data_IF_007557373895
#
_entry.id   IF_007557373895
#
_cell.length_a   1.000
_cell.length_b   1.000
_cell.length_c   1.000
_cell.angle_alpha   90.00
_cell.angle_beta   90.00
_cell.angle_gamma   90.00
#
_symmetry.space_group_name_H-M   'P 1'
#
loop_
_entity.id
_entity.type
_entity.pdbx_description
1 polymer ?
#
# COMPACT_ATOMS: atom_id res chain seq x y z
N UNK A 1 5.40 16.47 -29.67
CA UNK A 1 5.33 17.46 -28.61
C UNK A 1 7.14 16.91 -27.65
N UNK A 2 6.61 15.88 -27.12
CA UNK A 2 7.32 15.51 -26.52
C UNK A 2 8.99 15.15 -27.18
N UNK A 3 9.10 14.95 -28.01
CA UNK A 3 10.42 14.62 -29.53
C UNK A 3 11.09 16.13 -29.21
N UNK A 4 10.79 17.44 -28.96
CA UNK A 4 11.22 18.49 -29.38
C UNK A 4 11.48 18.93 -27.83
N UNK A 5 11.07 18.34 -26.51
CA UNK A 5 11.57 18.82 -25.58
C UNK A 5 13.02 18.50 -24.92
N UNK A 6 13.35 19.78 -24.04
CA UNK A 6 15.02 19.29 -23.83
C UNK A 6 15.01 19.10 -22.30
N UNK A 7 14.14 20.07 -21.92
CA UNK A 7 14.10 19.73 -20.00
C UNK A 7 13.43 21.19 -19.54
N UNK A 8 12.25 20.45 -18.72
CA UNK A 8 11.91 21.89 -17.95
C UNK A 8 10.43 22.33 -18.27
N UNK A 9 10.24 21.54 -19.35
CA UNK A 9 8.86 22.56 -20.00
C UNK A 9 7.55 21.94 -19.65
N UNK A 10 6.61 22.38 -19.40
CA UNK A 10 5.18 21.70 -18.87
C UNK A 10 4.35 21.86 -19.95
N UNK A 11 4.30 20.54 -20.49
CA UNK A 11 3.27 19.92 -21.54
C UNK A 11 1.39 19.90 -21.13
N UNK A 12 1.17 20.90 -21.19
CA UNK A 12 -0.55 20.98 -20.99
C UNK A 12 -1.64 20.49 -21.94
N UNK A 13 -2.06 19.01 -21.25
CA UNK A 13 -2.75 17.96 -22.33
C UNK A 13 -4.13 18.49 -21.86
N UNK A 14 -4.77 19.33 -22.86
CA UNK A 14 -6.14 19.42 -23.13
C UNK A 14 -7.12 17.87 -22.81
N UNK A 15 -8.48 18.16 -22.23
CA UNK A 15 -8.97 16.86 -22.31
C UNK A 15 -9.29 15.96 -23.70
N UNK A 16 -8.86 14.70 -23.47
CA UNK A 16 -9.37 14.00 -24.96
C UNK A 16 -8.51 12.81 -24.37
N UNK A 17 -8.67 11.52 -25.40
CA UNK A 17 -8.09 10.28 -25.43
C UNK A 17 -6.64 10.31 -26.32
N UNK A 18 -5.68 9.87 -25.68
CA UNK A 18 -4.17 10.21 -26.43
C UNK A 18 -3.77 8.65 -27.10
N UNK A 19 -4.11 7.43 -26.57
CA UNK A 19 -3.86 6.39 -27.03
C UNK A 19 -2.46 5.61 -25.87
N UNK A 20 -1.64 5.58 -26.26
CA UNK A 20 0.13 4.76 -25.78
C UNK A 20 0.79 6.14 -25.04
N UNK A 21 1.22 6.40 -23.85
CA UNK A 21 1.84 7.44 -24.20
C UNK A 21 3.43 6.35 -23.74
N UNK A 22 4.28 6.24 -24.75
CA UNK A 22 5.86 5.85 -25.02
C UNK A 22 6.88 6.91 -24.84
N UNK A 23 7.43 6.70 -22.99
CA UNK A 23 8.46 7.59 -23.22
C UNK A 23 10.25 7.05 -22.72
N UNK A 24 10.23 6.80 -24.29
CA UNK A 24 11.64 5.79 -24.70
C UNK A 24 12.86 6.23 -25.11
N UNK A 25 13.91 6.25 -24.22
CA UNK A 25 15.11 6.35 -24.59
C UNK A 25 15.45 8.14 -24.21
N UNK A 26 14.86 8.92 -23.83
CA UNK A 26 14.77 10.12 -23.31
C UNK A 26 15.18 10.22 -22.36
N UNK A 27 16.41 11.49 -21.74
CA UNK A 27 17.26 11.82 -20.77
C UNK A 27 16.76 13.28 -21.69
N UNK A 28 16.15 13.83 -20.10
CA UNK A 28 15.77 15.70 -20.28
C UNK A 28 17.09 16.21 -19.29
N UNK A 29 17.53 17.40 -19.73
CA UNK A 29 18.18 18.30 -19.04
C UNK A 29 17.35 18.82 -17.38
N UNK A 30 16.54 18.47 -17.45
CA UNK A 30 15.70 18.81 -16.32
C UNK A 30 14.28 18.40 -16.41
N UNK A 31 13.26 18.29 -15.45
CA UNK A 31 12.05 17.79 -15.12
C UNK A 31 11.28 18.08 -16.65
N UNK A 32 10.55 17.05 -17.35
CA UNK A 32 9.67 17.62 -18.10
C UNK A 32 8.29 17.44 -17.50
N UNK A 33 7.14 18.05 -17.97
CA UNK A 33 5.79 17.90 -16.53
C UNK A 33 5.32 17.19 -17.91
N UNK A 34 4.45 16.27 -18.12
CA UNK A 34 3.11 16.26 -18.79
C UNK A 34 1.78 16.02 -17.42
N UNK A 35 0.99 16.52 -17.47
CA UNK A 35 -0.31 17.01 -16.95
C UNK A 35 -1.50 17.63 -17.56
N UNK A 36 -1.94 16.72 -16.85
CA UNK A 36 -3.74 17.09 -17.37
C UNK A 36 -3.88 18.81 -17.21
N UNK A 37 -4.47 19.24 -18.29
CA UNK A 37 -5.50 20.44 -18.19
C UNK A 37 -6.83 20.79 -17.06
N UNK A 38 -7.15 20.19 -16.96
CA UNK A 38 -7.98 19.16 -16.00
C UNK A 38 -7.91 17.92 -15.38
N UNK A 39 -7.65 17.90 -14.35
CA UNK A 39 -7.48 16.36 -13.59
C UNK A 39 -8.64 15.09 -14.26
N UNK A 40 -8.04 14.26 -14.38
CA UNK A 40 -8.26 13.35 -14.95
C UNK A 40 -8.85 13.32 -16.66
N UNK A 41 -8.89 14.62 -17.19
CA UNK A 41 -9.39 15.31 -17.99
C UNK A 41 -8.73 14.60 -19.22
N UNK A 42 -7.27 13.94 -19.30
CA UNK A 42 -6.33 13.71 -20.08
C UNK A 42 -5.96 12.56 -20.20
N UNK A 43 -6.61 10.81 -21.23
CA UNK A 43 -6.80 9.99 -20.85
C UNK A 43 -5.79 9.33 -21.95
N UNK A 44 -5.07 7.94 -21.33
CA UNK A 44 -4.09 7.31 -21.97
C UNK A 44 -4.23 6.00 -21.87
N UNK A 45 -4.29 4.21 -22.45
CA UNK A 45 -4.54 3.61 -22.80
C UNK A 45 -3.34 2.75 -22.12
N UNK A 46 -2.01 3.24 -21.77
CA UNK A 46 -1.03 2.67 -21.12
C UNK A 46 -0.04 3.92 -21.30
N UNK A 47 0.82 3.88 -19.84
CA UNK A 47 2.44 5.00 -20.28
C UNK A 47 2.75 3.60 -19.36
N UNK A 48 4.67 4.27 -20.50
CA UNK A 48 5.36 3.48 -19.96
C UNK A 48 6.41 4.62 -20.23
N UNK A 49 7.71 4.36 -19.45
CA UNK A 49 8.49 5.09 -19.13
C UNK A 49 9.83 4.49 -19.10
N UNK A 50 10.77 4.25 -20.57
CA UNK A 50 12.01 3.18 -20.43
C UNK A 50 13.37 3.80 -20.61
N UNK A 51 14.45 3.35 -19.73
CA UNK A 51 15.65 4.64 -20.27
C UNK A 51 15.33 5.49 -20.18
N UNK A 52 14.61 6.14 -19.27
CA UNK A 52 14.48 7.59 -19.81
C UNK A 52 14.87 8.14 -18.12
N UNK A 53 15.09 9.40 -18.26
CA UNK A 53 15.72 10.61 -16.81
C UNK A 53 14.69 12.08 -16.99
N UNK A 54 13.70 12.26 -16.09
CA UNK A 54 13.65 13.84 -15.78
C UNK A 54 12.22 13.61 -16.22
N UNK A 55 11.16 12.57 -15.88
CA UNK A 55 9.73 12.76 -16.14
C UNK A 55 9.31 12.80 -15.38
N UNK A 56 8.04 13.59 -15.49
CA UNK A 56 6.83 13.70 -14.59
C UNK A 56 5.92 13.45 -15.33
N UNK A 57 4.51 12.64 -14.40
CA UNK A 57 3.32 12.60 -15.20
C UNK A 57 2.68 13.01 -14.52
N UNK A 58 1.44 13.58 -14.70
CA UNK A 58 0.19 14.16 -13.23
C UNK A 58 -1.30 14.47 -13.83
N UNK A 59 -1.87 13.98 -12.95
CA UNK A 59 -3.35 14.51 -12.82
C UNK A 59 -3.91 13.73 -14.18
N UNK A 60 -3.31 12.65 -14.84
CA UNK A 60 -3.88 11.76 -15.57
C UNK A 60 -4.81 10.63 -15.61
N UNK A 61 -5.09 10.31 -16.65
CA UNK A 61 -6.58 8.75 -16.25
C UNK A 61 -5.56 7.79 -17.10
N UNK A 62 -5.58 7.02 -16.82
CA UNK A 62 -4.80 5.72 -17.59
C UNK A 62 -5.84 4.32 -17.43
N UNK A 63 -6.67 4.32 -18.86
CA UNK A 63 -7.57 3.60 -18.55
C UNK A 63 -7.71 2.26 -19.66
N UNK A 64 -7.00 1.10 -19.55
CA UNK A 64 -6.63 0.10 -20.76
C UNK A 64 -7.54 -0.61 -20.55
N UNK A 65 -8.28 -0.25 -22.37
CA UNK A 65 -8.94 -1.48 -22.58
C UNK A 65 -9.41 -2.55 -23.01
N UNK A 66 -7.93 -3.54 -22.32
CA UNK A 66 -7.53 -5.16 -21.69
C UNK A 66 -7.78 -5.65 -20.59
N UNK A 67 -7.84 -6.50 -20.35
CA UNK A 67 -7.12 -7.39 -18.89
C UNK A 67 -5.77 -7.62 -19.05
N UNK A 68 -5.44 -7.29 -20.35
CA UNK A 68 -3.70 -7.93 -20.83
C UNK A 68 -3.36 -8.97 -20.10
N UNK A 69 -1.93 -9.74 -19.52
CA UNK A 69 -1.62 -10.81 -19.23
C UNK A 69 -1.23 -10.60 -17.73
N UNK A 70 -1.14 -11.58 -16.58
CA UNK A 70 -0.88 -11.57 -15.62
C UNK A 70 0.00 -10.95 -15.27
N UNK A 71 1.09 -10.49 -15.86
CA UNK A 71 2.79 -10.52 -15.46
C UNK A 71 2.75 -8.65 -16.73
N UNK A 72 1.53 -7.82 -17.37
CA UNK A 72 1.84 -6.46 -17.57
C UNK A 72 1.24 -6.13 -16.96
N UNK A 73 1.87 -4.90 -17.35
CA UNK A 73 1.58 -3.28 -16.58
C UNK A 73 0.42 -2.05 -17.23
N UNK A 74 -0.22 -1.31 -16.55
CA UNK A 74 -0.93 -0.65 -16.94
C UNK A 74 -0.06 1.08 -17.43
N UNK A 75 0.50 1.07 -15.98
CA UNK A 75 1.62 1.83 -15.96
C UNK A 75 3.42 1.35 -15.49
N UNK A 76 3.68 1.60 -16.36
CA UNK A 76 5.74 1.08 -15.93
C UNK A 76 6.43 2.44 -15.99
N UNK A 77 7.49 2.13 -15.35
CA UNK A 77 8.87 2.77 -15.18
C UNK A 77 9.74 1.79 -15.37
N UNK A 78 11.11 1.74 -16.36
CA UNK A 78 11.71 0.36 -16.23
C UNK A 78 12.94 0.87 -17.04
N UNK A 79 13.64 -0.02 -16.89
CA UNK A 79 15.20 -0.28 -18.15
C UNK A 79 16.12 1.13 -17.42
N UNK A 80 16.63 1.02 -16.07
CA UNK A 80 17.12 1.92 -15.37
C UNK A 80 16.71 3.50 -15.71
N UNK A 81 15.14 3.76 -15.65
CA UNK A 81 14.76 4.94 -15.93
C UNK A 81 15.09 5.72 -14.53
N UNK A 82 15.47 7.01 -14.48
CA UNK A 82 15.83 7.47 -13.13
C UNK A 82 14.88 9.36 -13.24
N UNK A 83 14.37 9.48 -12.39
CA UNK A 83 13.90 10.34 -11.25
C UNK A 83 12.77 10.47 -12.20
N UNK A 84 11.69 10.00 -12.01
CA UNK A 84 10.43 9.76 -12.92
C UNK A 84 9.25 9.96 -11.77
N UNK A 85 8.02 10.55 -11.91
CA UNK A 85 7.35 10.65 -11.18
C UNK A 85 6.27 10.66 -11.59
N UNK A 86 4.95 9.31 -11.70
CA UNK A 86 3.42 9.42 -11.90
C UNK A 86 2.78 9.48 -10.44
N UNK A 87 1.82 10.56 -10.37
CA UNK A 87 1.02 11.24 -9.45
C UNK A 87 0.04 11.78 -9.34
N UNK A 88 -1.10 11.81 -8.66
CA UNK A 88 -2.56 12.45 -8.62
C UNK A 88 -3.28 11.79 -9.93
N UNK A 89 -3.42 10.46 -10.01
CA UNK A 89 -3.50 9.84 -11.34
C UNK A 89 -4.83 8.92 -10.88
N UNK A 90 -5.24 8.18 -12.39
CA UNK A 90 -6.19 7.36 -11.95
C UNK A 90 -5.58 6.14 -12.69
N UNK A 91 -5.27 5.08 -11.96
CA UNK A 91 -4.97 4.13 -13.19
C UNK A 91 -5.90 2.63 -13.01
N UNK A 92 -6.52 2.03 -13.90
CA UNK A 92 -7.19 0.98 -14.01
C UNK A 92 -7.32 0.40 -15.11
N UNK A 93 -7.68 -1.09 -15.07
CA UNK A 93 -7.84 -2.23 -15.96
C UNK A 93 -9.62 -2.12 -16.74
N UNK A 94 -10.21 -2.66 -17.25
CA UNK A 94 -11.34 -2.91 -17.67
C UNK A 94 -12.27 -2.73 -16.65
N UNK A 95 -13.16 -1.91 -16.56
CA UNK A 95 -14.26 -2.29 -15.17
C UNK A 95 -14.92 -3.54 -15.75
N UNK A 96 -14.99 -4.69 -15.66
CA UNK A 96 -15.60 -5.69 -16.48
C UNK A 96 -15.57 -6.90 -15.15
N UNK A 97 -15.09 -6.45 -13.67
CA UNK A 97 -15.33 -7.81 -12.93
C UNK A 97 -13.70 -8.55 -13.02
N UNK A 98 -13.23 -8.88 -13.75
CA UNK A 98 -12.13 -9.80 -14.15
C UNK A 98 -10.94 -8.60 -13.36
N UNK A 99 -10.42 -9.50 -12.36
CA UNK A 99 -9.56 -9.11 -11.25
C UNK A 99 -7.94 -9.71 -11.97
N UNK A 100 -7.93 -10.84 -12.99
CA UNK A 100 -6.48 -11.51 -13.35
C UNK A 100 -5.60 -10.66 -13.97
N UNK A 101 -5.73 -9.71 -14.22
CA UNK A 101 -5.09 -8.92 -15.54
C UNK A 101 -3.53 -8.46 -15.30
N UNK A 102 -3.67 -7.07 -15.27
CA UNK A 102 -2.20 -6.32 -15.17
C UNK A 102 -2.19 -6.24 -14.07
N UNK A 103 -0.54 -5.98 -13.72
CA UNK A 103 -0.01 -4.83 -12.82
C UNK A 103 -0.95 -3.12 -12.59
N UNK A 104 -1.33 -2.75 -11.59
CA UNK A 104 -1.85 -1.30 -11.96
C UNK A 104 -0.31 -0.32 -12.20
N UNK A 105 0.57 0.04 -11.15
CA UNK A 105 1.59 0.77 -11.32
C UNK A 105 2.96 -0.35 -11.42
N UNK A 106 4.12 0.31 -11.68
CA UNK A 106 4.64 -1.20 -12.12
C UNK A 106 6.58 -0.14 -11.82
N UNK A 107 7.95 -0.57 -11.43
CA UNK A 107 8.65 -0.40 -11.68
C UNK A 107 9.55 -1.36 -11.53
N UNK A 108 10.64 -1.36 -12.55
CA UNK A 108 12.04 -2.36 -12.19
C UNK A 108 13.24 -2.36 -13.08
N UNK A 109 13.77 -3.49 -12.94
CA UNK A 109 15.46 -3.11 -14.05
C UNK A 109 16.06 -1.73 -14.11
N UNK A 110 16.49 -1.95 -12.29
CA UNK A 110 17.79 -0.93 -11.74
C UNK A 110 16.89 0.30 -12.07
N UNK A 111 15.58 0.71 -12.32
CA UNK A 111 15.21 2.03 -12.16
C UNK A 111 15.08 2.49 -10.92
N UNK A 112 15.68 3.75 -10.81
CA UNK A 112 16.08 4.65 -9.63
C UNK A 112 15.08 6.36 -9.32
N UNK A 113 15.12 6.39 -7.96
CA UNK A 113 14.50 7.71 -7.60
C UNK A 113 13.08 7.41 -8.01
N UNK A 114 12.49 6.69 -7.86
CA UNK A 114 10.58 6.78 -8.41
C UNK A 114 9.94 6.74 -7.07
N UNK A 115 9.02 7.77 -7.90
CA UNK A 115 7.45 8.55 -7.47
C UNK A 115 6.39 8.09 -7.97
N UNK A 116 5.60 6.98 -7.21
CA UNK A 116 4.16 6.75 -7.03
C UNK A 116 3.73 7.77 -6.25
N UNK A 117 2.50 8.50 -6.29
CA UNK A 117 2.04 9.25 -5.31
C UNK A 117 0.56 9.67 -5.88
N UNK A 118 -0.03 9.73 -4.53
CA UNK A 118 -1.54 10.06 -4.69
C UNK A 118 -2.50 9.72 -5.35
N UNK A 119 -2.09 8.42 -6.48
CA UNK A 119 -2.79 7.71 -7.27
C UNK A 119 -3.88 6.61 -6.68
N UNK A 120 -5.06 6.85 -7.57
CA UNK A 120 -5.91 5.63 -7.43
C UNK A 120 -5.87 4.29 -8.45
N UNK A 121 -5.75 3.56 -8.22
CA UNK A 121 -5.24 2.32 -8.92
C UNK A 121 -6.03 1.14 -8.69
N UNK A 122 -7.72 0.86 -9.86
CA UNK A 122 -8.25 -0.36 -9.33
C UNK A 122 -8.51 -0.88 -10.67
N UNK A 123 -9.43 -2.12 -10.24
CA UNK A 123 -9.75 -2.89 -11.42
C UNK A 123 -8.06 -3.76 -12.61
N UNK A 124 -7.35 -4.09 -11.60
CA UNK A 124 -6.02 -4.59 -11.71
C UNK A 124 -6.02 -6.16 -10.92
N UNK A 125 -4.80 -6.89 -11.10
CA UNK A 125 -4.61 -7.97 -10.35
C UNK A 125 -3.55 -7.54 -9.21
N UNK A 126 -2.20 -6.80 -9.45
CA UNK A 126 -1.83 -6.18 -8.30
C UNK A 126 -1.98 -5.01 -8.44
N UNK A 127 -2.09 -3.72 -7.68
CA UNK A 127 -2.43 -2.96 -7.26
C UNK A 127 -0.87 -1.76 -7.82
N UNK A 128 0.38 -2.33 -6.91
CA UNK A 128 1.62 -2.20 -7.22
C UNK A 128 2.24 -3.29 -7.36
N UNK A 129 3.51 -3.28 -8.41
CA UNK A 129 4.61 -4.59 -8.23
C UNK A 129 6.18 -3.60 -9.01
N UNK A 130 6.83 -3.99 -7.50
CA UNK A 130 8.22 -2.76 -8.22
C UNK A 130 9.25 -4.43 -7.59
N UNK A 131 10.48 -4.09 -8.87
CA UNK A 131 11.12 -5.66 -8.40
C UNK A 131 12.32 -5.09 -9.44
N UNK A 132 13.85 -4.54 -8.07
CA UNK A 132 15.14 -4.37 -8.50
C UNK A 132 15.07 -2.59 -8.56
N UNK A 133 13.60 -2.46 -7.69
CA UNK A 133 13.83 -0.45 -7.90
C UNK A 133 14.72 -0.19 -6.72
N UNK A 134 15.70 1.44 -6.71
CA UNK A 134 16.36 1.62 -6.20
C UNK A 134 15.76 3.13 -5.62
N UNK A 135 15.47 3.94 -4.11
CA UNK A 135 15.42 5.00 -4.07
C UNK A 135 13.64 5.18 -4.36
N UNK A 136 13.04 4.33 -4.13
CA UNK A 136 11.10 4.49 -4.42
C UNK A 136 10.55 5.16 -3.42
N UNK A 137 9.43 6.18 -3.81
CA UNK A 137 8.70 6.46 -3.26
C UNK A 137 6.93 6.22 -3.54
N UNK A 138 6.33 5.07 -3.01
CA UNK A 138 4.98 4.79 -2.88
C UNK A 138 4.15 5.60 -1.86
N UNK A 139 3.68 6.51 -2.20
CA UNK A 139 3.16 7.40 -1.10
C UNK A 139 1.53 8.19 -1.40
N UNK A 140 0.63 7.70 -0.42
CA UNK A 140 -0.77 8.15 -0.41
C UNK A 140 -1.29 8.02 -1.50
N UNK A 141 -1.13 6.81 -2.52
CA UNK A 141 -2.40 5.71 -2.93
C UNK A 141 -2.66 5.02 -2.65
N UNK A 142 -4.25 5.51 -3.15
CA UNK A 142 -5.33 4.06 -2.72
C UNK A 142 -5.35 2.90 -4.09
N UNK A 143 -5.07 1.86 -3.41
CA UNK A 143 -5.31 0.92 -4.33
C UNK A 143 -6.96 0.06 -4.11
N UNK A 144 -7.36 -0.31 -4.88
CA UNK A 144 -8.84 -1.35 -5.06
C UNK A 144 -9.55 -2.18 -5.83
N UNK A 145 -10.38 -3.19 -5.74
CA UNK A 145 -10.82 -3.55 -6.71
C UNK A 145 -9.92 -4.83 -7.15
N UNK A 146 -9.06 -5.86 -6.42
CA UNK A 146 -7.99 -6.35 -7.07
C UNK A 146 -8.07 -7.35 -6.74
N UNK A 147 -7.62 -8.31 -7.56
CA UNK A 147 -7.16 -10.09 -8.23
C UNK A 147 -6.22 -10.37 -6.74
N UNK A 148 -5.16 -9.88 -6.21
CA UNK A 148 -3.93 -10.29 -5.66
C UNK A 148 -3.25 -8.87 -4.90
N UNK A 149 -2.40 -8.88 -4.96
CA UNK A 149 -1.50 -7.92 -4.01
C UNK A 149 -2.07 -6.63 -4.20
N UNK A 150 -1.94 -5.62 -2.49
CA UNK A 150 -2.57 -4.55 -3.05
C UNK A 150 -0.56 -4.24 -3.52
N UNK A 151 0.44 -4.24 -2.91
CA UNK A 151 1.70 -4.01 -3.19
C UNK A 151 2.60 -5.05 -2.91
N UNK A 152 3.23 -5.14 -4.31
CA UNK A 152 4.48 -6.40 -3.90
C UNK A 152 5.70 -5.68 -4.34
N UNK A 153 6.51 -6.14 -3.84
CA UNK A 153 8.06 -6.08 -3.50
C UNK A 153 8.75 -6.70 -3.84
N UNK A 154 10.00 -6.53 -4.36
CA UNK A 154 11.33 -7.97 -5.02
C UNK A 154 12.22 -6.94 -5.31
N UNK A 155 13.42 -7.42 -4.14
CA UNK A 155 14.94 -6.91 -3.83
C UNK A 155 15.12 -5.14 -4.17
N UNK A 156 14.31 -4.63 -2.94
CA UNK A 156 14.23 -3.06 -3.04
C UNK A 156 15.88 -2.62 -2.41
N UNK A 157 16.17 -1.54 -3.13
CA UNK A 157 17.13 -0.36 -1.72
C UNK A 157 16.92 0.90 -1.53
N UNK A 158 16.57 1.01 -0.55
CA UNK A 158 16.20 2.83 -0.70
C UNK A 158 14.39 2.64 -0.68
N UNK A 159 13.42 2.39 0.42
CA UNK A 159 12.29 2.25 -0.37
C UNK A 159 11.36 3.15 1.12
N UNK A 160 10.60 4.11 0.47
CA UNK A 160 9.15 5.03 1.39
C UNK A 160 7.77 4.43 0.65
N UNK A 161 7.32 3.55 1.82
CA UNK A 161 5.85 3.27 1.17
C UNK A 161 5.07 3.71 2.90
N UNK A 162 4.49 5.06 2.03
CA UNK A 162 3.53 6.03 3.28
C UNK A 162 2.18 6.47 2.82
N UNK A 163 1.71 6.24 3.57
CA UNK A 163 -0.18 6.82 3.94
C UNK A 163 -0.62 6.06 3.16
N UNK A 164 0.18 4.89 2.22
CA UNK A 164 -0.92 4.16 1.28
C UNK A 164 -2.47 3.62 2.09
N UNK A 165 -3.21 3.28 1.48
CA UNK A 165 -4.80 2.36 1.56
C UNK A 165 -4.56 1.72 0.46
N UNK A 166 -4.92 0.05 1.60
CA UNK A 166 -5.02 -0.58 0.55
C UNK A 166 -6.26 -1.22 0.15
N UNK A 167 -6.56 -2.46 -0.72
CA UNK A 167 -8.07 -2.83 -1.46
C UNK A 167 -8.98 -3.07 -0.45
N UNK A 168 -9.89 -2.82 0.19
CA UNK A 168 -10.77 -2.56 0.72
C UNK A 168 -11.49 -3.83 -0.24
N UNK A 169 -11.80 -4.14 -1.25
CA UNK A 169 -12.29 -4.74 -2.01
C UNK A 169 -11.30 -6.04 -2.90
N UNK A 170 -11.17 -7.26 -2.84
CA UNK A 170 -9.87 -8.13 -3.19
C UNK A 170 -11.14 -9.46 -3.50
N UNK A 171 -10.91 -9.88 -5.20
CA UNK A 171 -11.28 -10.88 -5.63
C UNK A 171 -10.42 -11.59 -5.99
N UNK A 172 -9.75 -13.04 -5.33
CA UNK A 172 -8.77 -13.30 -5.50
C UNK A 172 -9.11 -14.82 -6.74
N UNK A 173 -8.61 -15.01 -7.36
CA UNK A 173 -8.12 -16.33 -8.35
C UNK A 173 -8.13 -17.79 -7.16
N UNK A 174 -8.42 -18.33 -7.73
CA UNK A 174 -8.17 -20.14 -6.48
C UNK A 174 -6.62 -20.13 -6.62
N UNK A 175 -5.90 -20.25 -5.49
CA UNK A 175 -5.01 -20.39 -5.08
C UNK A 175 -4.03 -19.39 -4.63
N UNK A 176 -4.67 -17.62 -4.88
CA UNK A 176 -4.28 -16.63 -5.13
C UNK A 176 -3.31 -16.16 -3.91
N UNK A 177 -2.07 -15.60 -3.48
CA UNK A 177 -1.56 -15.31 -2.04
C UNK A 177 -2.15 -13.96 -2.25
N UNK A 178 -2.39 -13.84 -0.91
CA UNK A 178 -3.14 -12.51 -0.95
C UNK A 178 -2.09 -11.75 0.43
N UNK A 179 -2.08 -10.63 -0.05
CA UNK A 179 -1.06 -9.63 1.27
C UNK A 179 -1.56 -8.41 0.74
N UNK A 180 -1.82 -7.13 2.33
CA UNK A 180 -1.88 -5.57 1.81
C UNK A 180 -0.11 -5.71 1.13
N UNK A 181 0.90 -5.72 2.03
CA UNK A 181 2.09 -5.38 1.13
C UNK A 181 2.72 -6.75 1.09
N UNK A 182 3.36 -6.79 0.25
CA UNK A 182 4.37 -8.52 0.08
C UNK A 182 5.64 -7.78 -0.16
N UNK A 183 6.72 -8.57 0.78
CA UNK A 183 8.08 -8.82 0.17
C UNK A 183 8.45 -9.93 0.34
N UNK A 184 9.10 -10.15 -1.31
CA UNK A 184 9.49 -11.57 -1.14
C UNK A 184 11.01 -12.19 -2.42
N UNK A 185 11.46 -13.06 -2.15
CA UNK A 185 12.11 -13.53 -3.34
C UNK A 185 13.90 -12.87 -3.35
N UNK A 186 13.93 -12.49 -2.84
CA UNK A 186 14.97 -11.41 -2.95
C UNK A 186 15.57 -10.26 -1.77
N UNK A 187 17.06 -10.05 -1.33
CA UNK A 187 16.96 -9.58 -0.23
C UNK A 187 16.75 -8.16 -0.28
N UNK A 188 15.96 -6.97 0.91
CA UNK A 188 15.64 -5.50 0.20
C UNK A 188 16.28 -4.82 1.51
N UNK A 189 16.42 -3.65 1.68
CA UNK A 189 17.07 -2.65 3.09
C UNK A 189 16.72 -1.63 2.61
N UNK A 190 17.25 -0.84 3.67
CA UNK A 190 16.56 0.55 3.89
C UNK A 190 15.40 1.25 3.71
N UNK A 191 14.24 0.17 3.72
CA UNK A 191 12.66 0.13 4.06
C UNK A 191 12.22 1.33 5.12
N UNK A 192 11.54 2.17 4.62
CA UNK A 192 10.13 2.53 5.87
C UNK A 192 8.98 2.18 5.34
N UNK A 193 8.39 1.53 5.83
CA UNK A 193 6.57 1.16 5.78
C UNK A 193 6.02 2.01 6.83
N UNK A 194 5.04 2.67 6.59
CA UNK A 194 5.00 3.48 7.52
C UNK A 194 3.30 4.40 7.11
N UNK A 195 2.47 4.80 8.41
CA UNK A 195 1.05 5.27 8.34
C UNK A 195 0.16 4.58 7.52
N UNK A 196 0.02 3.22 6.92
CA UNK A 196 -0.49 2.73 5.75
C UNK A 196 -1.63 2.10 5.91
N UNK A 197 -2.88 1.98 5.61
CA UNK A 197 -4.23 1.55 6.01
C UNK A 197 -4.94 0.62 5.76
N UNK A 198 -5.40 -0.76 5.93
CA UNK A 198 -5.61 -1.85 5.24
C UNK A 198 -6.87 -2.56 6.46
N UNK A 199 -8.63 -2.11 5.42
CA UNK A 199 -9.43 -2.87 6.24
C UNK A 199 -10.50 -3.08 5.30
N UNK A 200 -10.44 -4.03 4.89
CA UNK A 200 -10.66 -5.18 4.04
C UNK A 200 -12.96 -5.24 4.60
N UNK A 201 -13.36 -5.70 3.05
CA UNK A 201 -14.53 -5.38 3.17
C UNK A 201 -14.53 -6.68 2.14
N UNK A 202 -14.15 -7.53 1.27
CA UNK A 202 -14.97 -8.36 0.58
C UNK A 202 -13.94 -9.84 1.24
N UNK A 203 -12.81 -9.69 1.69
CA UNK A 203 -11.41 -10.51 1.38
C UNK A 203 -11.30 -10.54 3.34
N UNK A 204 -11.18 -11.40 4.10
CA UNK A 204 -10.58 -11.62 5.49
C UNK A 204 -9.49 -12.03 5.40
N UNK A 205 -9.07 -13.36 4.37
CA UNK A 205 -7.77 -14.01 4.68
C UNK A 205 -6.75 -13.61 3.29
N UNK A 206 -6.48 -11.89 4.14
CA UNK A 206 -5.25 -11.28 3.26
C UNK A 206 -4.76 -10.94 4.55
N UNK A 207 -2.97 -11.42 4.50
CA UNK A 207 -2.03 -11.14 5.10
C UNK A 207 -2.02 -9.31 5.35
N UNK A 208 -1.07 -8.78 5.84
CA UNK A 208 -0.91 -7.32 6.39
C UNK A 208 0.63 -7.10 6.05
N UNK A 209 1.41 -6.79 6.19
CA UNK A 209 2.78 -6.57 5.96
C UNK A 209 3.54 -8.01 5.95
N UNK A 210 3.81 -8.29 4.80
CA UNK A 210 4.31 -9.89 4.50
C UNK A 210 5.78 -9.87 3.97
N UNK A 211 6.97 -10.07 4.79
CA UNK A 211 8.14 -9.78 4.24
C UNK A 211 9.09 -11.53 4.78
N UNK A 212 9.20 -12.46 3.32
CA UNK A 212 9.53 -13.50 3.48
C UNK A 212 10.56 -14.06 2.52
N UNK A 213 10.94 -15.16 2.56
CA UNK A 213 11.51 -15.91 1.00
C UNK A 213 13.08 -14.73 0.93
N UNK A 214 13.57 -14.14 1.91
CA UNK A 214 14.57 -13.34 1.42
C UNK A 214 15.73 -12.96 3.01
N UNK A 215 16.79 -12.16 3.39
CA UNK A 215 16.54 -11.15 4.07
C UNK A 215 16.96 -9.64 4.48
N UNK A 216 16.24 -9.11 5.35
CA UNK A 216 15.52 -7.62 5.17
C UNK A 216 16.64 -6.87 6.25
N UNK A 217 17.18 -6.03 6.16
CA UNK A 217 18.24 -4.73 6.29
C UNK A 217 17.54 -3.78 6.61
N UNK A 218 17.69 -3.17 7.53
CA UNK A 218 17.54 -1.65 7.94
C UNK A 218 15.99 -1.43 7.81
N UNK A 219 14.99 -2.05 8.30
CA UNK A 219 13.57 -1.89 8.35
C UNK A 219 13.10 -1.63 9.40
N UNK A 220 11.91 -0.42 9.08
CA UNK A 220 11.39 0.16 9.70
C UNK A 220 9.57 0.00 9.64
N UNK A 221 8.75 -0.32 10.04
CA UNK A 221 7.51 -0.66 10.05
C UNK A 221 6.49 0.06 11.33
N UNK A 222 5.99 1.16 11.19
CA UNK A 222 5.20 1.95 11.89
C UNK A 222 4.22 2.88 11.67
N UNK A 223 3.32 3.10 12.83
CA UNK A 223 2.21 3.99 12.43
C UNK A 223 1.23 3.39 11.66
N UNK A 224 0.93 1.71 11.29
CA UNK A 224 0.27 1.09 10.18
C UNK A 224 -0.95 0.75 10.99
N UNK A 225 -2.00 0.89 10.24
CA UNK A 225 -3.54 0.24 10.52
C UNK A 225 -3.94 -1.15 9.93
N UNK A 226 -3.63 -2.11 10.72
CA UNK A 226 -4.16 -3.22 9.72
C UNK A 226 -4.89 -3.97 10.66
N UNK A 227 -6.55 -4.26 9.35
CA UNK A 227 -7.21 -5.35 10.18
C UNK A 227 -7.16 -6.45 9.31
N UNK A 228 -6.86 -8.07 9.85
CA UNK A 228 -7.25 -9.06 8.59
C UNK A 228 -7.45 -9.93 9.27
N UNK A 229 -7.68 -11.51 9.18
CA UNK A 229 -8.08 -12.39 9.63
C UNK A 229 -6.61 -13.55 9.68
N UNK A 230 -5.72 -13.26 9.74
CA UNK A 230 -4.54 -13.83 9.20
C UNK A 230 -3.40 -13.68 10.00
N UNK A 231 -2.97 -14.54 10.63
CA UNK A 231 -1.95 -14.75 11.94
C UNK A 231 -0.85 -13.87 11.65
N UNK A 232 -0.01 -13.46 10.33
CA UNK A 232 0.48 -12.56 9.84
C UNK A 232 -0.17 -11.08 9.77
N UNK A 233 -0.16 -10.44 10.76
CA UNK A 233 -0.77 -8.86 10.87
C UNK A 233 0.73 -7.96 10.31
N UNK A 234 1.60 -8.30 10.51
CA UNK A 234 3.26 -8.00 10.50
C UNK A 234 3.97 -8.69 10.27
N UNK A 235 4.87 -9.51 9.59
CA UNK A 235 5.65 -10.63 9.46
C UNK A 235 6.83 -10.07 9.09
N UNK A 236 8.11 -10.04 9.82
CA UNK A 236 9.35 -10.05 9.08
C UNK A 236 10.18 -11.43 9.31
N UNK A 237 10.54 -12.62 8.37
CA UNK A 237 10.41 -13.91 9.04
C UNK A 237 12.36 -13.93 9.32
N UNK A 238 13.24 -13.15 8.68
CA UNK A 238 14.44 -13.14 8.68
C UNK A 238 14.95 -12.16 8.28
N UNK A 239 15.96 -11.29 9.40
CA UNK A 239 16.62 -9.94 8.91
C UNK A 239 17.52 -9.05 10.22
N UNK A 240 18.11 -8.09 9.83
CA UNK A 240 19.31 -7.21 10.67
C UNK A 240 18.47 -5.89 11.13
N UNK A 241 18.46 -5.44 12.00
CA UNK A 241 17.94 -4.16 12.48
C UNK A 241 16.73 -3.80 12.01
N UNK A 242 15.74 -4.92 12.10
CA UNK A 242 14.12 -4.72 11.99
C UNK A 242 13.33 -4.48 13.12
N UNK A 243 12.60 -2.99 12.91
CA UNK A 243 11.92 -2.84 13.72
C UNK A 243 10.36 -2.38 13.72
N UNK A 244 9.32 -3.11 14.51
CA UNK A 244 7.98 -2.58 14.37
C UNK A 244 7.66 -2.27 15.65
N UNK A 245 6.81 -0.71 15.17
CA UNK A 245 6.47 0.04 16.72
C UNK A 245 5.01 0.75 16.53
N UNK A 246 4.31 1.14 17.11
CA UNK A 246 3.14 1.98 17.23
C UNK A 246 2.41 1.58 15.88
N UNK A 247 2.17 0.14 15.20
CA UNK A 247 1.74 -0.36 14.82
C UNK A 247 0.02 -0.60 15.27
N UNK A 248 -1.26 -0.76 14.67
CA UNK A 248 -2.43 -1.17 15.32
C UNK A 248 -3.02 -2.60 14.36
N UNK A 249 -2.84 -3.63 14.91
CA UNK A 249 -3.15 -4.84 13.76
C UNK A 249 -4.24 -5.32 14.64
N UNK A 250 -5.18 -5.09 14.08
CA UNK A 250 -6.30 -6.19 14.58
C UNK A 250 -6.73 -7.77 13.84
N UNK A 251 -7.07 -8.58 14.70
CA UNK A 251 -8.37 -9.15 14.14
C UNK A 251 -9.51 -9.57 13.59
N UNK A 252 -9.75 -10.04 12.62
CA UNK A 252 -11.52 -10.11 12.10
C UNK A 252 -12.42 -10.96 13.13
N UNK A 253 -13.04 -10.47 14.01
CA UNK A 253 -14.19 -11.35 14.22
C UNK A 253 -14.59 -12.02 13.46
N UNK A 254 -14.80 -13.54 13.96
CA UNK A 254 -15.56 -14.90 13.11
C UNK A 254 -14.98 -15.20 12.25
N UNK A 255 -13.76 -14.52 11.34
CA UNK A 255 -12.97 -15.04 10.47
C UNK A 255 -11.72 -15.83 10.54
N UNK A 256 -11.29 -16.75 9.54
CA UNK A 256 -9.89 -16.65 9.53
C UNK A 256 -9.50 -17.70 10.84
N UNK A 257 -7.94 -16.81 10.77
CA UNK A 257 -6.99 -17.10 12.37
C UNK A 257 -8.06 -16.28 13.51
N UNK A 258 -8.07 -16.41 14.48
CA UNK A 258 -8.26 -15.89 15.77
C UNK A 258 -7.72 -14.71 16.31
N UNK A 259 -6.10 -14.35 15.61
CA UNK A 259 -5.50 -13.89 15.89
C UNK A 259 -4.76 -13.20 15.19
N UNK A 260 -3.86 -12.03 15.18
CA UNK A 260 -3.33 -11.48 13.95
C UNK A 260 -1.90 -10.89 15.10
N UNK A 261 -0.76 -10.98 14.56
CA UNK A 261 0.20 -10.74 15.59
C UNK A 261 1.31 -9.68 15.05
N UNK A 262 2.32 -8.92 15.36
CA UNK A 262 3.65 -8.64 15.11
C UNK A 262 4.61 -9.46 15.03
N UNK A 263 5.48 -10.23 14.60
CA UNK A 263 6.18 -11.42 14.33
C UNK A 263 7.04 -10.65 13.81
N UNK A 264 8.75 -10.32 14.37
CA UNK A 264 9.70 -9.93 13.95
C UNK A 264 11.14 -10.59 14.96
N UNK A 265 11.44 -12.06 14.50
CA UNK A 265 12.00 -12.54 15.53
C UNK A 265 13.64 -12.25 15.91
N UNK A 266 14.09 -11.25 14.37
CA UNK A 266 15.13 -10.43 14.54
C UNK A 266 15.51 -9.28 14.64
N UNK A 267 14.28 -8.58 15.42
CA UNK A 267 14.06 -7.16 15.11
C UNK A 267 13.88 -6.92 16.69
N UNK A 268 13.04 -5.59 16.95
CA UNK A 268 12.30 -5.50 18.06
C UNK A 268 10.70 -5.16 17.70
N UNK A 269 9.98 -5.05 18.67
CA UNK A 269 8.34 -4.93 18.43
C UNK A 269 7.65 -4.60 19.24
N UNK A 270 7.53 -3.11 19.60
CA UNK A 270 7.04 -2.55 20.92
C UNK A 270 6.24 -1.19 20.77
N UNK A 271 5.39 -1.01 21.81
CA UNK A 271 4.33 -0.22 21.21
C UNK A 271 3.24 -0.48 20.50
N UNK A 272 2.82 -1.74 19.45
CA UNK A 272 1.87 -2.50 19.03
C UNK A 272 0.89 -2.76 19.80
N UNK A 273 -0.31 -2.29 19.27
CA UNK A 273 -1.62 -3.00 19.46
C UNK A 273 -1.79 -4.09 18.60
N UNK A 274 -2.01 -5.57 19.14
CA UNK A 274 -2.51 -6.89 18.36
C UNK A 274 -3.34 -7.84 19.22
N UNK A 275 -3.79 -8.57 18.46
CA UNK A 275 -5.08 -9.68 18.98
C UNK A 275 -4.35 -10.59 18.88
N UNK A 276 -4.81 -10.98 20.57
CA UNK A 276 -4.34 -12.86 20.40
C UNK A 276 -5.10 -13.90 20.75
N UNK A 277 -5.16 -15.32 20.75
CA UNK A 277 -6.24 -16.03 20.43
C UNK A 277 -6.29 -15.96 21.66
N UNK A 278 -7.77 -16.65 22.38
CA UNK A 278 -7.97 -17.46 23.58
C UNK A 278 -6.89 -17.76 24.69
N UNK A 279 -6.44 -17.73 25.53
CA UNK A 279 -5.44 -18.27 26.66
C UNK A 279 -4.07 -17.33 26.12
N UNK A 280 -3.76 -16.96 25.36
CA UNK A 280 -2.56 -15.90 25.47
C UNK A 280 -2.97 -14.85 26.36
N UNK A 281 -1.18 -14.41 27.24
CA UNK A 281 -1.18 -13.14 28.18
C UNK A 281 -1.94 -11.93 27.02
N UNK A 282 -2.92 -11.58 28.11
CA UNK A 282 -3.44 -10.31 27.69
C UNK A 282 -2.97 -9.32 28.21
N UNK A 283 -2.89 -7.37 27.64
CA UNK A 283 -2.34 -6.43 28.60
C UNK A 283 -1.52 -6.20 28.11
N UNK A 284 -0.15 -5.33 28.59
CA UNK A 284 0.79 -5.17 28.70
C UNK A 284 2.12 -6.34 28.25
N UNK A 285 2.45 -6.68 27.04
CA UNK A 285 3.26 -8.03 27.12
C UNK A 285 4.11 -7.84 26.50
N UNK A 286 5.67 -8.10 26.38
CA UNK A 286 6.75 -7.51 25.47
C UNK A 286 7.32 -6.40 25.00
N UNK A 287 6.51 -5.27 25.68
CA UNK A 287 6.57 -4.52 24.97
C UNK A 287 5.02 -3.67 24.54
N UNK A 288 4.20 -4.46 23.88
CA UNK A 288 3.22 -4.40 23.47
C UNK A 288 2.09 -4.63 23.87
N UNK A 289 0.73 -3.87 23.60
CA UNK A 289 -0.56 -3.72 24.28
C UNK A 289 -1.19 -5.58 23.65
N UNK A 290 -1.90 -6.30 24.01
CA UNK A 290 -2.07 -7.41 23.36
C UNK A 290 -4.02 -7.82 23.83
N UNK A 291 -4.23 -7.40 22.97
CA UNK A 291 -6.08 -7.36 23.31
C UNK A 291 -6.64 -8.50 22.63
N UNK A 292 -8.03 -8.63 22.66
CA UNK A 292 -8.96 -9.85 21.91
C UNK A 292 -10.54 -9.20 21.99
N UNK A 293 -11.07 -10.43 20.87
CA UNK A 293 -12.55 -10.08 20.25
C UNK A 293 -13.19 -10.97 20.54
N UNK A 294 -12.84 -12.17 21.52
CA UNK A 294 -13.85 -13.23 21.73
C UNK A 294 -14.45 -13.39 22.87
N UNK A 295 -14.31 -12.79 24.12
CA UNK A 295 -15.04 -12.32 25.08
C UNK A 295 -15.18 -10.94 25.44
N UNK A 296 -16.86 -10.40 25.07
CA UNK A 296 -17.14 -9.15 25.33
C UNK A 296 -16.99 -8.48 26.93
N UNK A 297 -16.83 -9.34 27.79
CA UNK A 297 -17.30 -8.91 28.86
C UNK A 297 -15.25 -9.27 29.89
N UNK A 298 -14.86 -9.67 28.84
CA UNK A 298 -13.25 -9.85 29.33
C UNK A 298 -12.43 -8.44 29.43
N UNK A 299 -10.95 -8.64 30.39
CA UNK A 299 -10.39 -7.66 29.44
C UNK A 299 -10.03 -7.58 29.13
N UNK A 300 -9.08 -6.31 28.32
CA UNK A 300 -8.65 -5.98 27.21
C UNK A 300 -9.52 -6.62 25.72
N UNK A 301 -10.58 -6.17 25.90
CA UNK A 301 -11.46 -6.77 24.59
C UNK A 301 -10.94 -5.35 23.70
N UNK A 302 -11.66 -5.39 22.22
CA UNK A 302 -11.25 -4.51 21.45
C UNK A 302 -12.73 -3.17 21.77
N UNK A 303 -13.92 -3.10 22.81
CA UNK A 303 -14.79 -2.16 23.40
C UNK A 303 -14.13 -1.58 24.08
N UNK A 304 -13.03 -2.13 25.22
CA UNK A 304 -12.03 -1.64 26.09
C UNK A 304 -11.52 -0.15 25.22
N UNK A 305 -10.79 -0.27 23.75
CA UNK A 305 -9.97 0.41 23.54
C UNK A 305 -10.70 1.40 22.09
N UNK A 306 -11.33 0.68 21.45
CA UNK A 306 -12.17 1.49 20.05
C UNK A 306 -13.73 1.05 20.41
N UNK A 307 -14.13 2.31 19.45
CA UNK A 307 -15.72 2.65 19.57
C UNK A 307 -16.56 1.33 18.94
N UNK A 308 -16.35 0.65 17.56
CA UNK A 308 -16.43 -0.74 17.50
C UNK A 308 -15.44 -0.99 16.69
N UNK A 309 -14.22 -1.41 16.94
CA UNK A 309 -13.42 -2.82 16.12
C UNK A 309 -14.19 -3.86 16.17
N UNK A 310 -15.26 -4.38 16.58
CA UNK A 310 -15.72 -6.02 16.25
C UNK A 310 -16.63 -5.99 15.49
N UNK A 311 -16.31 -4.76 14.41
CA UNK A 311 -17.67 -4.95 13.04
C UNK A 311 -17.59 -5.90 11.99
N UNK A 312 -15.97 -6.45 12.21
CA UNK A 312 -15.50 -7.74 11.32
C UNK A 312 -15.24 -7.19 9.69
N UNK A 313 -15.49 -7.96 8.55
CA UNK A 313 -15.33 -7.13 7.24
C UNK A 313 -16.14 -5.57 7.20
N UNK A 314 -15.48 -4.81 7.03
CA UNK A 314 -16.24 -3.57 6.42
C UNK A 314 -15.77 -2.49 7.86
N UNK A 315 -14.89 -2.92 8.57
CA UNK A 315 -15.07 -1.86 9.82
C UNK A 315 -14.26 -0.47 9.14
N UNK A 316 -14.44 0.39 10.07
CA UNK A 316 -13.91 1.67 9.17
C UNK A 316 -13.04 2.62 10.40
N UNK A 317 -12.87 3.59 9.98
CA UNK A 317 -11.85 4.18 10.87
C UNK A 317 -12.29 4.82 11.68
N UNK A 318 -13.92 5.30 11.51
CA UNK A 318 -14.84 5.39 12.82
C UNK A 318 -14.75 4.42 13.94
N UNK A 319 -14.99 3.50 13.53
CA UNK A 319 -15.20 2.07 14.03
C UNK A 319 -13.94 1.65 15.13
N UNK A 320 -12.63 1.75 14.48
CA UNK A 320 -11.29 2.06 15.62
C UNK A 320 -11.04 3.60 15.99
N UNK A 321 -12.08 4.18 15.98
CA UNK A 321 -11.73 5.51 16.78
C UNK A 321 -11.55 5.53 18.29
N UNK A 322 -10.61 5.76 18.88
CA UNK A 322 -10.03 5.11 20.38
C UNK A 322 -11.36 5.56 21.53
N UNK A 323 -11.62 4.42 22.72
CA UNK A 323 -12.29 4.97 23.62
C UNK A 323 -11.38 6.37 24.48
N UNK A 324 -12.31 6.94 24.71
CA UNK A 324 -11.47 8.31 26.00
C UNK A 324 -10.77 7.25 26.64
N UNK A 325 -9.64 8.01 27.21
CA UNK A 325 -8.71 7.14 28.16
C UNK A 325 -8.43 5.72 28.36
N UNK A 326 -8.71 5.61 27.19
CA UNK A 326 -8.60 3.64 26.87
C UNK A 326 -6.85 3.97 26.52
N UNK A 327 -6.13 2.51 26.98
CA UNK A 327 -4.76 2.73 26.34
C UNK A 327 -4.37 2.95 25.08
N UNK A 328 -5.24 2.14 24.02
CA UNK A 328 -5.73 2.79 22.75
C UNK A 328 -4.66 4.08 22.54
N UNK A 329 -4.53 5.17 23.20
CA UNK A 329 -3.86 6.48 23.39
C UNK A 329 -2.58 6.55 23.52
N UNK A 330 -2.27 5.42 24.06
CA UNK A 330 -0.89 5.18 24.28
C UNK A 330 0.37 4.04 23.29
N UNK A 331 -0.72 3.71 22.94
CA UNK A 331 -0.07 2.20 21.99
C UNK A 331 -0.79 2.55 20.71
N UNK A 332 -0.15 1.33 19.77
CA UNK A 332 -0.35 1.99 18.45
C UNK A 332 0.07 2.78 17.37
N UNK A 333 -1.39 2.84 16.27
CA UNK A 333 -1.31 3.65 15.62
C UNK A 333 -2.22 5.32 16.10
N UNK A 334 -1.84 5.51 16.93
CA UNK A 334 -2.91 6.23 17.63
C UNK A 334 -2.63 7.67 17.12
N UNK A 335 -1.40 8.36 16.45
CA UNK A 335 -1.53 9.69 16.16
C UNK A 335 -1.85 9.80 15.11
N UNK A 336 -1.55 8.32 14.23
CA UNK A 336 -2.15 8.18 12.58
C UNK A 336 -3.39 8.72 12.26
N UNK A 337 -4.31 7.58 13.15
CA UNK A 337 -5.48 7.59 13.17
C UNK A 337 -6.41 8.80 14.00
N UNK A 338 -5.55 9.40 14.73
CA UNK A 338 -6.32 10.35 14.54
C UNK A 338 -6.32 11.66 13.99
N UNK A 339 -4.88 11.62 12.75
CA UNK A 339 -4.71 12.14 11.82
C UNK A 339 -5.77 12.10 10.63
N UNK A 340 -6.38 10.80 10.72
CA UNK A 340 -7.13 10.32 9.50
C UNK A 340 -8.88 10.73 9.79
N UNK A 341 -9.20 10.44 11.44
CA UNK A 341 -10.46 10.63 11.78
C UNK A 341 -10.85 12.30 11.65
N UNK A 342 -9.42 12.94 12.19
CA UNK A 342 -9.78 14.84 12.00
C UNK A 342 -9.91 14.72 10.09
N UNK A 343 -9.59 14.22 9.32
CA UNK A 343 -9.29 14.53 8.05
C UNK A 343 -11.10 14.09 7.47
N UNK A 344 -11.81 12.94 8.37
CA UNK A 344 -13.02 12.76 7.77
C UNK A 344 -14.32 14.03 8.26
N UNK A 345 -13.90 14.09 9.73
CA UNK A 345 -14.94 15.18 10.21
C UNK A 345 -14.79 16.59 10.03
N UNK A 346 -13.60 16.75 9.11
CA UNK A 346 -13.24 18.03 8.21
C UNK A 346 -13.57 18.62 6.83
N UNK A 347 -14.28 17.63 6.51
CA UNK A 347 -14.84 16.83 5.22
C UNK A 347 -15.73 18.34 4.35
N UNK A 348 -15.16 19.23 3.77
CA UNK A 348 -15.67 20.37 2.42
C UNK A 348 -14.11 20.81 2.04
N UNK A 349 -13.43 20.60 1.65
CA UNK A 349 -12.51 20.90 0.05
C UNK A 349 -11.25 20.18 0.14
N UNK A 350 -11.69 18.93 -1.04
CA UNK A 350 -10.79 18.74 -2.32
C UNK A 350 -11.34 18.83 -4.03
#
# INVERSE_FOLDING_TARGET
>A
MLSSASGGETLVLANGRYGDLDVDNRSFGSEVTIVAQNRLGAKFDSVSVSNSDNVRIDGVHVDNPSNGSGASYVVGVTDGSTNVSFVNSEVNGPVDGNYSGHYGIYSSDDARDITFANNYVHDVKNGGTFINTFDLTVSGNTIDHIGNDSFKFIGLRGALIEDNIGASHVYPSDGAHLDFIQFQGSDSRDITIRGNVYLPETASNVQGIFMDDAHYTNVLIEENIIVTSMIRGISVTSGTNVVARNNTVLDIPGTGSKATFVMVPDGQSYNNIQSAYPGHALGKVGGNLVVQNADPNGAWHYDDLFANADEGLGVTLEGLAPVAGSEAENYGAYGRLMELLARENGGATR
#
